data_IF_318830641157
#
_entry.id   IF_318830641157
#
_cell.length_a   1.000
_cell.length_b   1.000
_cell.length_c   1.000
_cell.angle_alpha   90.00
_cell.angle_beta   90.00
_cell.angle_gamma   90.00
#
_symmetry.space_group_name_H-M   'P 1'
#
loop_
_entity.id
_entity.type
_entity.pdbx_description
1 polymer ?
#
# COMPACT_ATOMS: atom_id res chain seq x y z
N UNK A 1 19.64 -9.86 -14.34
CA UNK A 1 19.54 -8.38 -13.85
C UNK A 1 18.24 -7.40 -13.05
N UNK A 2 18.33 -6.94 -12.10
CA UNK A 2 16.89 -6.75 -11.41
C UNK A 2 16.27 -5.56 -12.86
N UNK A 3 14.81 -5.82 -12.27
CA UNK A 3 13.91 -4.67 -13.65
C UNK A 3 14.20 -3.35 -12.66
N UNK A 4 14.13 -2.84 -13.18
CA UNK A 4 13.96 -1.17 -13.14
C UNK A 4 12.61 -0.82 -13.25
N UNK A 5 12.16 -0.04 -12.04
CA UNK A 5 10.70 -0.07 -11.96
C UNK A 5 10.14 1.26 -11.78
N UNK A 6 9.97 2.21 -12.55
CA UNK A 6 8.91 3.39 -12.28
C UNK A 6 7.95 3.28 -12.64
N UNK A 7 6.88 4.51 -11.75
CA UNK A 7 5.69 4.27 -11.72
C UNK A 7 5.37 6.11 -11.25
N UNK A 8 4.32 6.26 -12.41
CA UNK A 8 4.04 7.60 -12.39
C UNK A 8 2.17 7.99 -12.11
N UNK A 9 2.12 9.27 -11.13
CA UNK A 9 1.09 9.28 -11.40
C UNK A 9 -0.56 7.83 -11.71
N UNK A 10 -0.31 6.88 -10.82
CA UNK A 10 -1.59 5.82 -10.75
C UNK A 10 -1.77 5.63 -9.48
N UNK A 11 -2.89 5.27 -9.14
CA UNK A 11 -4.16 4.65 -8.61
C UNK A 11 -3.81 3.50 -8.39
N UNK A 12 -3.04 3.08 -7.85
CA UNK A 12 -2.57 1.30 -7.74
C UNK A 12 -3.35 0.93 -6.57
N UNK A 13 -4.65 -0.05 -7.48
CA UNK A 13 -5.56 -0.73 -6.84
C UNK A 13 -4.98 -2.19 -5.91
N UNK A 14 -5.09 -2.02 -4.71
CA UNK A 14 -4.08 -3.18 -3.81
C UNK A 14 -5.24 -4.32 -3.76
N UNK A 15 -6.55 -3.97 -3.63
CA UNK A 15 -7.65 -5.13 -3.72
C UNK A 15 -8.55 -4.44 -4.23
N UNK A 16 -10.04 -4.67 -4.40
CA UNK A 16 -11.38 -4.00 -5.13
C UNK A 16 -11.88 -3.11 -4.05
N UNK A 17 -11.60 -3.08 -2.81
CA UNK A 17 -11.93 -1.72 -2.13
C UNK A 17 -10.60 -0.86 -1.86
N UNK A 18 -9.62 -1.12 -1.93
CA UNK A 18 -8.28 -0.52 -1.37
C UNK A 18 -7.68 0.47 -2.89
N UNK A 19 -7.39 1.59 -2.99
CA UNK A 19 -6.52 2.34 -4.18
C UNK A 19 -5.74 3.00 -2.63
N UNK A 20 -4.10 2.57 -3.51
CA UNK A 20 -2.87 3.51 -2.66
C UNK A 20 -2.85 4.44 -4.06
N UNK A 21 -2.48 5.64 -3.88
CA UNK A 21 -2.06 7.12 -4.91
C UNK A 21 -1.14 7.14 -5.45
N UNK A 22 -0.12 6.74 -6.03
CA UNK A 22 1.26 6.74 -6.23
C UNK A 22 1.70 8.09 -7.42
N UNK A 23 2.00 9.02 -6.50
CA UNK A 23 2.65 10.41 -7.15
C UNK A 23 3.75 10.01 -7.93
N UNK A 24 4.16 9.46 -7.62
CA UNK A 24 5.79 9.20 -8.42
C UNK A 24 6.15 7.97 -7.14
N UNK A 25 7.20 6.95 -8.39
CA UNK A 25 7.86 5.66 -7.61
C UNK A 25 8.96 5.18 -8.40
N UNK A 26 10.11 5.49 -8.09
CA UNK A 26 11.10 4.97 -8.55
C UNK A 26 12.25 3.41 -8.19
N UNK A 27 12.51 2.24 -8.42
CA UNK A 27 12.71 1.45 -7.99
C UNK A 27 13.01 -0.23 -8.81
N UNK A 28 13.28 -0.64 -8.09
CA UNK A 28 13.58 -2.19 -8.51
C UNK A 28 12.51 -3.09 -8.16
N UNK A 29 12.17 -3.83 -9.26
CA UNK A 29 11.00 -5.10 -9.41
C UNK A 29 11.74 -6.16 -8.94
N UNK A 30 11.71 -7.12 -8.17
CA UNK A 30 12.56 -8.60 -8.11
C UNK A 30 11.32 -9.62 -7.87
N UNK A 31 11.61 -10.81 -8.54
CA UNK A 31 11.05 -11.54 -8.24
C UNK A 31 11.56 -12.43 -7.02
N UNK A 32 10.28 -12.72 -6.35
CA UNK A 32 10.15 -13.57 -5.06
C UNK A 32 10.23 -15.05 -5.48
N UNK A 33 10.21 -15.55 -6.65
CA UNK A 33 9.73 -17.10 -6.82
C UNK A 33 11.73 -17.14 -7.29
N UNK A 34 12.46 -18.13 -6.51
CA UNK A 34 13.83 -18.63 -6.87
C UNK A 34 13.48 -19.05 -8.27
N UNK A 35 14.58 -18.49 -9.36
CA UNK A 35 14.54 -18.85 -10.88
C UNK A 35 13.80 -17.99 -11.57
N UNK A 36 12.77 -17.72 -11.22
CA UNK A 36 11.78 -17.08 -12.39
C UNK A 36 11.88 -15.80 -12.38
N UNK A 37 11.69 -15.24 -13.85
CA UNK A 37 11.26 -14.02 -14.15
C UNK A 37 10.48 -12.88 -13.53
N UNK A 38 10.21 -11.70 -13.22
CA UNK A 38 9.57 -10.88 -12.52
C UNK A 38 7.95 -11.14 -13.59
N UNK A 39 7.20 -11.86 -12.82
CA UNK A 39 5.76 -11.88 -13.67
C UNK A 39 5.12 -10.55 -12.90
N UNK A 40 4.44 -9.89 -14.24
CA UNK A 40 3.75 -8.44 -13.63
C UNK A 40 2.07 -8.71 -13.49
N UNK A 41 1.45 -10.04 -14.59
CA UNK A 41 0.47 -10.71 -13.61
C UNK A 41 0.21 -11.25 -12.84
N UNK A 42 1.12 -11.32 -12.26
CA UNK A 42 0.95 -12.19 -10.75
C UNK A 42 1.76 -11.40 -9.76
N UNK A 43 0.68 -9.90 -8.97
CA UNK A 43 0.94 -9.53 -8.01
C UNK A 43 1.78 -10.54 -6.75
N UNK A 44 1.86 -11.52 -6.46
CA UNK A 44 2.43 -12.30 -5.02
C UNK A 44 3.22 -12.66 -5.46
N UNK A 45 4.33 -13.00 -6.57
CA UNK A 45 5.21 -13.38 -7.50
C UNK A 45 6.91 -12.00 -7.50
N UNK A 46 6.21 -11.32 -7.22
CA UNK A 46 7.32 -10.19 -6.99
C UNK A 46 6.88 -8.99 -6.53
N UNK A 47 8.37 -8.46 -5.85
CA UNK A 47 8.14 -7.11 -4.79
C UNK A 47 9.08 -6.14 -5.54
N UNK A 48 8.27 -4.90 -5.10
CA UNK A 48 9.28 -3.50 -5.54
C UNK A 48 10.00 -3.16 -4.50
N UNK A 49 11.35 -3.00 -4.40
CA UNK A 49 12.75 -2.25 -3.41
C UNK A 49 12.76 -0.85 -3.97
N UNK A 50 12.27 0.21 -3.45
CA UNK A 50 12.19 1.15 -3.56
C UNK A 50 13.24 1.91 -3.33
N UNK A 51 13.58 3.13 -4.27
CA UNK A 51 15.22 4.17 -4.33
C UNK A 51 13.99 5.34 -3.60
N UNK A 52 13.42 5.75 -4.58
CA UNK A 52 12.50 6.85 -3.96
C UNK A 52 10.81 6.88 -4.14
N UNK A 53 9.73 7.36 -3.26
CA UNK A 53 8.37 7.22 -3.72
C UNK A 53 7.63 8.49 -3.06
N UNK A 54 7.12 8.62 -3.64
CA UNK A 54 6.03 9.24 -2.93
C UNK A 54 4.59 9.06 -3.06
N UNK A 55 3.34 8.64 -2.13
CA UNK A 55 2.56 7.54 -2.03
C UNK A 55 1.64 8.27 -1.08
N UNK A 56 0.33 8.51 -1.59
CA UNK A 56 -0.93 8.89 -0.24
C UNK A 56 -2.08 7.60 -0.46
N UNK A 57 -2.60 7.86 0.49
CA UNK A 57 -3.73 6.49 0.95
C UNK A 57 -4.92 6.76 1.94
N UNK A 58 -6.18 7.45 1.24
CA UNK A 58 -7.20 7.60 1.69
C UNK A 58 -8.03 6.74 3.24
N UNK A 59 -8.33 7.55 3.92
CA UNK A 59 -8.93 6.94 5.29
C UNK A 59 -9.60 5.88 5.41
N UNK A 60 -10.48 5.77 4.17
CA UNK A 60 -11.47 4.38 3.21
C UNK A 60 -10.89 3.52 3.11
N UNK A 61 -9.68 4.01 2.05
CA UNK A 61 -8.78 2.49 1.63
C UNK A 61 -7.73 2.31 2.64
N UNK A 62 -7.83 2.90 3.97
CA UNK A 62 -6.84 2.24 4.74
C UNK A 62 -8.02 1.40 5.81
N UNK A 63 -8.95 2.08 5.97
CA UNK A 63 -10.02 1.42 6.84
C UNK A 63 -10.43 0.01 6.48
N UNK A 64 -11.18 -0.09 4.89
CA UNK A 64 -10.52 -1.21 4.15
C UNK A 64 -10.06 -1.85 4.14
N UNK A 65 -8.20 -1.65 3.66
CA UNK A 65 -6.89 -2.79 3.89
C UNK A 65 -6.87 -3.60 5.52
N UNK A 66 -7.22 -2.72 7.04
CA UNK A 66 -7.27 -3.18 8.09
C UNK A 66 -8.45 -3.74 7.87
N UNK A 67 -9.13 -3.96 7.89
CA UNK A 67 -10.66 -4.83 7.67
C UNK A 67 -10.44 -5.94 7.17
N UNK A 68 -10.12 -5.98 5.86
CA UNK A 68 -10.10 -7.28 4.68
C UNK A 68 -8.79 -7.86 4.67
N UNK A 69 -7.65 -7.10 5.05
CA UNK A 69 -6.22 -7.55 4.62
C UNK A 69 -5.80 -7.89 6.01
N UNK A 70 -5.57 -6.80 7.16
CA UNK A 70 -4.45 -6.75 8.12
C UNK A 70 -5.29 -7.49 9.42
N UNK A 71 -6.71 -7.21 9.37
CA UNK A 71 -7.71 -8.10 10.68
C UNK A 71 -8.15 -9.24 9.56
N UNK A 72 -8.40 -9.70 8.76
CA UNK A 72 -9.01 -10.80 7.99
C UNK A 72 -8.11 -12.29 8.03
N UNK A 73 -8.47 -12.17 9.55
CA UNK A 73 -7.79 -13.82 10.30
C UNK A 73 -8.47 -14.60 10.90
N UNK A 74 -8.77 -15.48 11.26
CA UNK A 74 -9.69 -16.42 12.27
C UNK A 74 -8.86 -15.72 13.36
N UNK A 75 -9.90 -15.92 14.29
CA UNK A 75 -9.49 -15.13 15.42
C UNK A 75 -9.41 -13.39 16.18
N UNK A 76 -8.80 -12.82 14.97
CA UNK A 76 -8.99 -11.82 14.73
C UNK A 76 -9.62 -10.72 16.08
N UNK A 77 -9.17 -9.95 16.78
CA UNK A 77 -9.29 -9.41 17.88
C UNK A 77 -10.55 -8.21 17.92
N UNK A 78 -10.47 -7.77 16.85
CA UNK A 78 -10.99 -6.37 16.20
C UNK A 78 -11.76 -6.41 14.86
N UNK A 79 -13.22 -5.71 14.78
CA UNK A 79 -13.33 -5.22 13.37
C UNK A 79 -14.45 -4.55 13.50
N UNK A 80 -14.85 -3.89 12.30
CA UNK A 80 -15.14 -2.54 11.95
C UNK A 80 -14.26 -1.47 12.32
N UNK A 81 -13.11 -1.83 11.42
CA UNK A 81 -12.08 -0.35 12.10
C UNK A 81 -12.31 0.50 10.88
N UNK A 82 -11.94 2.10 11.29
CA UNK A 82 -12.48 3.24 10.84
C UNK A 82 -11.14 4.38 11.13
N UNK A 83 -10.82 4.46 10.45
CA UNK A 83 -10.09 5.33 10.47
C UNK A 83 -10.09 6.81 10.23
N UNK A 84 -9.89 7.61 10.59
CA UNK A 84 -10.04 9.18 10.31
C UNK A 84 -9.04 10.07 11.04
N UNK A 85 -8.96 11.33 10.59
CA UNK A 85 -8.25 12.10 10.77
C UNK A 85 -9.07 12.97 11.76
N UNK A 86 -8.10 12.93 13.13
CA UNK A 86 -8.68 13.69 15.09
C UNK A 86 -9.28 15.15 14.37
N UNK A 87 -10.78 15.13 14.47
CA UNK A 87 -11.59 16.29 14.63
C UNK A 87 -11.19 17.93 15.19
N UNK A 88 -10.61 17.62 16.28
CA UNK A 88 -9.87 18.44 16.90
C UNK A 88 -9.03 19.26 16.36
N UNK A 89 -9.09 21.21 15.89
CA UNK A 89 -8.53 21.66 15.53
C UNK A 89 -6.83 21.71 15.97
N UNK A 90 -6.91 21.71 17.00
CA UNK A 90 -5.30 21.51 18.10
C UNK A 90 -4.64 19.92 17.46
N UNK A 91 -5.35 18.72 17.15
CA UNK A 91 -4.71 17.38 17.09
C UNK A 91 -5.15 17.18 15.83
N UNK A 92 -4.94 17.78 14.34
CA UNK A 92 -4.81 17.71 13.44
C UNK A 92 -4.17 17.04 12.64
N UNK A 93 -2.77 16.70 13.32
CA UNK A 93 -1.91 16.15 12.86
C UNK A 93 -1.73 14.39 13.51
N UNK A 94 -3.09 13.97 14.05
CA UNK A 94 -3.41 12.88 15.08
C UNK A 94 -4.41 12.14 14.31
N UNK A 95 -4.31 10.69 14.21
CA UNK A 95 -5.31 9.92 13.76
C UNK A 95 -6.33 9.53 14.73
N UNK A 96 -7.25 9.59 14.12
CA UNK A 96 -8.11 8.24 15.48
C UNK A 96 -8.61 7.22 14.69
N UNK A 97 -8.56 6.11 15.07
CA UNK A 97 -9.16 4.48 14.77
C UNK A 97 -10.42 4.39 16.24
N UNK A 98 -11.40 4.06 15.45
CA UNK A 98 -12.81 3.85 15.77
C UNK A 98 -12.42 2.44 15.54
N UNK A 99 -13.28 1.23 16.31
CA UNK A 99 -13.86 -0.17 16.08
C UNK A 99 -13.91 -0.67 17.20
N UNK A 100 -14.77 -2.52 17.03
CA UNK A 100 -15.35 -2.96 17.95
C UNK A 100 -14.31 -4.26 18.54
N UNK A 101 -14.21 -4.82 19.43
CA UNK A 101 -13.84 -5.95 19.90
C UNK A 101 -14.13 -7.20 19.04
N UNK A 102 -14.03 -8.04 18.80
CA UNK A 102 -14.72 -9.28 18.30
C UNK A 102 -14.86 -10.31 19.83
N UNK A 103 -14.49 -10.11 20.92
CA UNK A 103 -15.02 -11.18 22.39
C UNK A 103 -15.72 -10.72 22.83
N UNK A 104 -16.51 -11.47 23.59
CA UNK A 104 -17.42 -11.14 24.49
C UNK A 104 -18.26 -9.78 23.76
N UNK A 105 -18.91 -8.48 24.50
CA UNK A 105 -19.88 -7.64 24.23
C UNK A 105 -19.33 -7.07 23.66
N UNK A 106 -18.67 -7.42 22.29
CA UNK A 106 -18.58 -6.70 21.11
C UNK A 106 -18.39 -4.74 21.31
N UNK A 107 -17.36 -4.85 22.47
CA UNK A 107 -17.86 -3.23 23.23
C UNK A 107 -16.78 -2.13 22.03
N UNK A 108 -17.39 -1.30 21.72
CA UNK A 108 -16.84 -0.75 21.02
C UNK A 108 -15.44 0.37 21.82
N UNK A 109 -14.46 0.81 20.77
CA UNK A 109 -13.52 1.19 21.03
C UNK A 109 -13.03 2.23 20.15
N UNK A 110 -11.97 3.14 20.84
CA UNK A 110 -11.38 4.38 20.07
C UNK A 110 -10.16 4.57 20.74
N UNK A 111 -9.36 4.93 19.59
CA UNK A 111 -7.50 5.28 19.98
C UNK A 111 -7.33 6.51 18.76
N UNK A 112 -6.69 7.37 19.81
CA UNK A 112 -6.29 8.12 19.22
C UNK A 112 -4.77 8.03 19.08
N UNK A 113 -3.79 8.88 17.82
CA UNK A 113 -2.43 8.78 17.90
C UNK A 113 -1.59 9.33 17.22
N UNK A 114 -0.71 10.04 17.18
CA UNK A 114 0.29 10.65 15.84
C UNK A 114 1.58 9.75 15.57
N UNK A 115 1.15 9.95 14.01
CA UNK A 115 2.05 9.17 13.10
C UNK A 115 3.52 9.65 13.28
N UNK A 116 4.60 8.84 13.73
CA UNK A 116 5.76 8.94 13.04
C UNK A 116 6.60 8.54 12.42
N UNK A 117 7.97 8.52 11.94
CA UNK A 117 8.82 7.75 11.49
C UNK A 117 9.96 7.22 12.75
N UNK A 118 10.12 6.39 12.67
CA UNK A 118 10.85 5.22 14.21
C UNK A 118 12.10 5.45 12.87
N UNK A 119 13.45 5.29 13.55
CA UNK A 119 15.11 5.03 12.82
C UNK A 119 15.12 4.29 12.05
N UNK A 120 14.41 3.01 12.04
CA UNK A 120 14.31 1.88 11.07
C UNK A 120 13.42 2.22 9.86
N UNK A 121 12.87 3.13 9.98
CA UNK A 121 11.87 3.54 8.57
C UNK A 121 10.55 2.82 8.66
N UNK A 122 10.12 2.29 9.61
CA UNK A 122 8.74 2.19 10.02
C UNK A 122 7.84 3.31 10.57
N UNK A 123 6.92 2.80 10.73
CA UNK A 123 5.53 4.11 11.02
C UNK A 123 5.34 3.61 12.89
N UNK A 124 5.63 4.55 13.56
CA UNK A 124 4.74 4.31 15.07
C UNK A 124 3.36 5.47 14.97
N UNK A 125 2.32 4.92 15.47
CA UNK A 125 1.53 5.81 15.95
C UNK A 125 1.60 5.58 17.22
N UNK A 126 2.53 6.85 17.68
CA UNK A 126 2.67 7.15 18.84
C UNK A 126 1.10 7.68 19.67
N UNK A 127 0.63 6.21 20.49
CA UNK A 127 -0.99 6.26 21.02
C UNK A 127 -1.03 7.71 22.05
N UNK A 128 -2.37 8.87 21.87
CA UNK A 128 -2.25 9.27 22.77
C UNK A 128 -3.36 9.43 23.56
N UNK A 129 -4.87 8.83 23.13
CA UNK A 129 -5.85 8.22 24.15
C UNK A 129 -6.03 6.92 23.55
N UNK A 130 -7.08 6.24 24.42
CA UNK A 130 -7.32 4.60 24.23
C UNK A 130 -8.60 5.12 25.23
N UNK A 131 -9.96 4.71 24.39
CA UNK A 131 -11.18 4.74 25.03
C UNK A 131 -11.67 3.26 24.75
N UNK A 132 -12.77 3.09 25.65
CA UNK A 132 -13.63 2.27 26.03
C UNK A 132 -14.97 1.98 26.44
N UNK A 133 -15.82 2.06 26.27
CA UNK A 133 -17.15 2.66 26.33
C UNK A 133 -17.03 3.91 27.14
N UNK A 134 -16.36 5.06 25.98
CA UNK A 134 -16.39 6.45 26.29
C UNK A 134 -15.74 6.29 27.71
N UNK A 135 -14.77 5.39 27.83
CA UNK A 135 -14.00 5.68 29.46
C UNK A 135 -12.29 5.59 28.69
N UNK A 136 -11.68 6.33 29.72
CA UNK A 136 -10.13 6.14 29.04
C UNK A 136 -9.77 4.71 30.00
N UNK A 137 -8.75 4.18 29.23
CA UNK A 137 -8.63 2.98 29.41
C UNK A 137 -6.76 2.90 29.42
N UNK A 138 -6.82 1.83 30.42
CA UNK A 138 -4.87 1.73 30.70
C UNK A 138 -4.48 0.53 29.38
N UNK A 139 -3.57 1.58 28.62
CA UNK A 139 -2.74 0.55 27.84
C UNK A 139 -3.64 -0.26 26.59
N UNK A 140 -2.45 -0.27 25.57
CA UNK A 140 -3.67 -0.25 24.09
C UNK A 140 -3.43 -1.49 24.17
N UNK A 141 -2.97 -2.84 24.68
CA UNK A 141 -2.92 -4.31 24.35
C UNK A 141 -4.58 -4.86 25.22
N UNK A 142 -4.57 -4.11 26.11
CA UNK A 142 -5.56 -4.65 27.24
C UNK A 142 -6.78 -3.93 26.52
N UNK A 143 -7.10 -2.58 25.84
CA UNK A 143 -7.74 -2.32 25.22
C UNK A 143 -8.55 -3.12 24.04
N UNK A 144 -7.34 -3.33 23.26
CA UNK A 144 -7.88 -4.26 22.32
C UNK A 144 -7.79 -5.87 22.72
N UNK A 145 -8.10 -6.14 23.68
CA UNK A 145 -8.47 -7.81 24.07
C UNK A 145 -7.01 -8.97 23.89
N UNK A 146 -6.12 -7.94 23.63
CA UNK A 146 -5.33 -9.03 22.88
C UNK A 146 -4.12 -10.22 24.14
N UNK A 147 -3.89 -10.77 23.96
CA UNK A 147 -3.22 -12.20 24.70
C UNK A 147 -1.71 -11.98 23.80
N UNK A 148 -0.58 -11.69 24.95
CA UNK A 148 0.54 -11.82 24.00
C UNK A 148 1.20 -12.97 23.77
N UNK A 149 0.31 -13.96 23.36
CA UNK A 149 1.11 -15.24 22.92
C UNK A 149 0.27 -15.71 21.37
N UNK A 150 -1.12 -15.38 21.25
CA UNK A 150 -1.70 -16.32 19.90
C UNK A 150 -2.01 -15.47 19.11
N UNK A 151 -1.93 -14.09 19.42
CA UNK A 151 -2.86 -12.89 18.46
C UNK A 151 -1.60 -12.22 17.20
N UNK A 152 -0.68 -11.80 18.09
CA UNK A 152 0.37 -11.18 17.37
C UNK A 152 1.59 -11.57 16.95
N UNK A 153 1.67 -12.77 16.50
CA UNK A 153 2.51 -13.52 15.15
C UNK A 153 1.53 -13.16 14.24
N UNK A 154 0.21 -13.07 13.70
CA UNK A 154 -0.45 -13.02 13.14
C UNK A 154 -0.93 -11.49 12.37
N UNK A 155 -0.45 -10.45 13.63
CA UNK A 155 -0.25 -8.89 13.28
C UNK A 155 0.84 -8.97 12.75
N UNK A 156 1.97 -8.99 13.68
CA UNK A 156 3.67 -9.22 12.48
C UNK A 156 3.67 -9.29 11.39
N UNK A 157 3.35 -10.86 10.94
CA UNK A 157 3.17 -11.33 9.46
C UNK A 157 2.87 -10.49 8.66
N UNK A 158 1.22 -9.58 8.88
CA UNK A 158 0.61 -8.26 8.43
C UNK A 158 1.26 -7.36 8.75
N UNK A 159 2.63 -7.11 8.78
CA UNK A 159 3.14 -5.47 9.32
C UNK A 159 2.24 -4.82 10.43
N UNK A 160 1.98 -5.40 11.30
CA UNK A 160 1.22 -4.66 12.60
C UNK A 160 1.90 -5.39 13.82
N UNK A 161 2.62 -4.28 14.35
CA UNK A 161 3.05 -4.60 16.03
C UNK A 161 2.95 -4.12 16.96
N UNK A 162 3.58 -3.95 18.20
CA UNK A 162 3.18 -3.09 19.35
C UNK A 162 4.42 -2.91 20.31
N UNK A 163 4.65 -1.76 20.45
CA UNK A 163 5.86 -1.34 21.36
C UNK A 163 5.56 -0.12 22.67
N UNK A 164 4.87 -1.01 23.97
CA UNK A 164 4.36 -0.20 24.88
C UNK A 164 2.90 -0.36 24.22
N UNK A 165 2.15 0.85 24.19
CA UNK A 165 1.03 1.50 23.99
C UNK A 165 0.78 2.17 22.60
N UNK A 166 2.29 1.65 22.19
CA UNK A 166 2.25 2.47 20.30
C UNK A 166 1.99 1.56 19.50
N UNK A 167 1.41 1.90 18.27
CA UNK A 167 1.24 0.78 17.20
C UNK A 167 2.88 1.06 16.31
N UNK A 168 2.93 -0.01 16.05
CA UNK A 168 4.04 -0.04 14.98
C UNK A 168 3.73 -0.79 13.45
N UNK A 169 4.08 -0.08 12.35
CA UNK A 169 3.31 -0.62 11.14
C UNK A 169 4.70 -0.58 10.08
N UNK A 170 5.02 -1.63 9.85
CA UNK A 170 5.53 -1.78 8.49
C UNK A 170 4.73 -2.09 7.33
N UNK A 171 4.79 -0.53 6.37
CA UNK A 171 4.35 -0.39 5.40
C UNK A 171 4.53 -0.91 3.85
N UNK A 172 5.71 -2.16 4.11
CA UNK A 172 5.94 -2.60 3.19
C UNK A 172 5.04 -4.42 3.37
N UNK A 173 4.25 -4.20 4.63
CA UNK A 173 3.74 -5.84 4.44
C UNK A 173 2.27 -5.51 5.50
N UNK A 174 1.91 -4.10 5.71
CA UNK A 174 0.29 -3.95 5.88
C UNK A 174 -0.30 -3.55 4.80
N UNK A 175 0.25 -3.54 3.63
CA UNK A 175 -0.71 -3.55 2.52
C UNK A 175 -0.90 -4.58 2.04
N UNK A 176 -1.57 -5.10 1.01
CA UNK A 176 -1.93 -6.23 0.36
C UNK A 176 -0.60 -6.10 -0.81
N UNK A 177 -0.12 -7.43 -1.69
CA UNK A 177 0.46 -7.27 -2.30
C UNK A 177 0.66 -6.45 -3.85
N UNK A 178 1.02 -6.14 -4.39
CA UNK A 178 2.45 -6.45 -4.91
C UNK A 178 2.75 -5.75 -3.20
N UNK A 179 4.44 -6.01 -3.04
CA UNK A 179 5.05 -5.58 -1.88
C UNK A 179 5.38 -4.66 -2.47
N UNK A 180 5.41 -3.72 -1.61
CA UNK A 180 6.65 -2.01 -2.07
C UNK A 180 7.25 -1.84 -0.59
N UNK A 181 8.42 -2.64 -0.77
CA UNK A 181 9.38 -2.59 0.16
C UNK A 181 10.44 -1.23 0.27
N UNK A 182 10.58 -0.61 1.45
CA UNK A 182 11.11 0.73 1.39
C UNK A 182 11.38 1.54 2.76
N UNK A 183 12.11 2.37 3.31
CA UNK A 183 12.09 2.92 4.47
C UNK A 183 11.16 4.26 4.56
N UNK A 184 10.53 4.11 5.32
CA UNK A 184 9.30 5.80 5.34
C UNK A 184 10.72 6.80 5.53
N UNK A 185 10.29 7.51 5.07
CA UNK A 185 11.23 8.96 5.72
C UNK A 185 10.68 9.62 6.37
N UNK A 186 9.40 10.28 5.80
CA UNK A 186 8.17 11.12 6.01
C UNK A 186 6.76 10.38 6.42
N UNK A 187 5.63 10.58 7.58
CA UNK A 187 4.31 10.82 7.28
C UNK A 187 3.79 11.77 7.57
N UNK A 188 2.78 12.45 7.17
CA UNK A 188 2.04 13.08 7.07
C UNK A 188 0.18 12.85 6.96
N UNK A 189 -0.28 13.18 8.37
CA UNK A 189 -1.80 13.38 8.52
C UNK A 189 -2.50 14.70 7.25
N UNK A 190 -3.33 14.20 6.80
CA UNK A 190 -3.89 15.09 5.48
C UNK A 190 -5.04 15.18 6.15
N UNK A 191 -6.02 16.30 5.30
CA UNK A 191 -7.90 15.80 5.21
C UNK A 191 -8.21 14.56 4.69
N UNK A 192 -7.67 14.43 3.74
CA UNK A 192 -7.90 12.55 3.30
C UNK A 192 -7.35 12.16 3.01
N UNK A 193 -6.32 11.36 4.33
CA UNK A 193 -5.87 10.62 4.15
C UNK A 193 -4.31 10.92 4.78
N UNK A 194 -3.17 9.63 4.23
CA UNK A 194 -1.97 9.76 5.13
C UNK A 194 -1.32 9.77 3.92
N UNK A 195 0.03 10.80 3.67
CA UNK A 195 1.05 10.63 2.21
C UNK A 195 2.42 10.58 3.32
N UNK A 196 2.98 9.80 2.72
CA UNK A 196 4.16 8.75 2.83
C UNK A 196 5.31 9.14 2.33
N UNK A 197 6.61 9.73 2.42
CA UNK A 197 7.66 9.43 1.30
C UNK A 197 8.48 8.18 2.13
N UNK A 198 8.63 7.96 0.70
CA UNK A 198 9.95 6.74 0.95
C UNK A 198 10.95 6.90 0.38
N UNK A 199 12.46 6.07 0.52
CA UNK A 199 13.92 6.31 0.81
C UNK A 199 14.50 7.53 0.22
N UNK A 200 15.87 8.23 -0.09
CA UNK A 200 16.44 9.25 -0.01
C UNK A 200 16.18 9.85 -1.77
N UNK A 201 15.60 9.02 -2.92
CA UNK A 201 16.11 9.44 -3.81
C UNK A 201 14.91 10.70 -4.14
N UNK A 202 15.51 11.91 -4.62
CA UNK A 202 14.80 12.76 -5.55
C UNK A 202 14.47 11.66 -6.82
N UNK A 203 12.86 11.47 -6.29
CA UNK A 203 11.81 10.46 -7.46
C UNK A 203 11.26 11.27 -8.37
N UNK A 204 11.57 12.71 -9.26
CA UNK A 204 11.25 13.03 -9.85
C UNK A 204 11.09 12.31 -11.13
N UNK A 205 9.70 12.16 -11.99
CA UNK A 205 9.55 11.74 -13.17
C UNK A 205 10.73 11.76 -14.31
N UNK A 206 11.26 11.39 -15.05
CA UNK A 206 12.43 11.97 -16.14
C UNK A 206 12.21 11.68 -17.29
N UNK A 207 10.75 11.04 -17.68
CA UNK A 207 9.76 11.16 -18.82
C UNK A 207 8.79 12.40 -19.17
N UNK A 208 8.48 12.76 -20.29
CA UNK A 208 7.37 13.30 -20.56
C UNK A 208 6.43 12.60 -20.74
N UNK A 209 5.93 11.25 -20.35
CA UNK A 209 4.95 10.83 -20.14
C UNK A 209 3.84 11.31 -18.93
N UNK A 210 2.55 11.14 -19.48
CA UNK A 210 1.62 11.49 -18.05
C UNK A 210 1.26 9.79 -17.69
N UNK A 211 1.21 9.47 -16.23
CA UNK A 211 0.06 8.22 -16.00
C UNK A 211 1.01 7.25 -16.72
N UNK A 212 1.76 6.60 -15.96
CA UNK A 212 2.58 4.96 -16.51
C UNK A 212 3.08 4.45 -15.15
N UNK A 213 3.05 3.02 -15.82
CA UNK A 213 4.23 2.04 -15.46
C UNK A 213 5.24 2.10 -16.16
N UNK A 214 6.48 2.19 -16.11
CA UNK A 214 7.76 1.82 -16.63
C UNK A 214 8.71 0.24 -16.40
N UNK A 215 8.89 -0.35 -17.01
CA UNK A 215 9.73 -1.85 -16.29
C UNK A 215 10.77 -1.66 -17.17
N UNK A 216 12.32 -2.06 -17.30
CA UNK A 216 13.29 -1.75 -18.05
C UNK A 216 14.26 -2.59 -17.48
N UNK A 217 15.43 -3.10 -18.21
CA UNK A 217 16.30 -3.98 -17.79
C UNK A 217 16.12 -5.27 -17.51
N UNK A 218 16.54 -6.28 -17.14
CA UNK A 218 16.26 -7.45 -16.23
C UNK A 218 15.04 -8.50 -17.41
N UNK A 219 14.62 -9.26 -16.42
CA UNK A 219 13.28 -10.04 -17.34
C UNK A 219 12.21 -10.24 -16.93
N UNK A 220 11.38 -9.41 -17.96
CA UNK A 220 9.78 -9.76 -17.30
C UNK A 220 9.50 -10.84 -17.93
N UNK A 221 7.83 -11.17 -17.43
CA UNK A 221 6.42 -11.91 -17.98
C UNK A 221 5.64 -11.43 -17.80
N UNK A 222 4.44 -11.68 -18.77
CA UNK A 222 2.99 -10.92 -18.93
C UNK A 222 2.72 -12.23 -19.39
N UNK A 223 1.58 -13.08 -18.87
CA UNK A 223 1.04 -14.64 -18.95
C UNK A 223 1.84 -15.17 -20.30
N UNK A 224 1.77 -15.22 -21.22
CA UNK A 224 2.73 -16.20 -22.08
C UNK A 224 3.79 -15.20 -22.67
N UNK A 225 4.19 -14.29 -22.97
CA UNK A 225 4.62 -13.43 -23.30
C UNK A 225 5.89 -12.78 -22.43
N UNK A 226 7.29 -13.13 -22.21
CA UNK A 226 8.69 -12.76 -21.84
C UNK A 226 9.04 -11.94 -22.80
N UNK A 227 9.87 -10.56 -21.75
CA UNK A 227 11.02 -9.65 -22.31
C UNK A 227 12.27 -9.67 -21.89
N UNK A 228 13.02 -10.29 -22.77
CA UNK A 228 14.85 -10.10 -22.20
C UNK A 228 14.68 -8.68 -22.51
N UNK A 229 15.73 -8.02 -21.21
CA UNK A 229 16.23 -6.66 -21.19
C UNK A 229 14.92 -5.51 -21.52
N UNK A 230 13.84 -5.87 -20.47
CA UNK A 230 12.80 -5.52 -20.89
C UNK A 230 12.84 -3.84 -21.16
N UNK A 231 11.88 -3.01 -21.97
CA UNK A 231 11.14 -2.07 -22.02
C UNK A 231 10.26 -1.70 -21.90
N UNK A 232 9.38 -1.96 -21.32
CA UNK A 232 7.81 -2.11 -21.21
C UNK A 232 7.20 -1.26 -20.37
N UNK A 233 6.40 0.00 -21.22
CA UNK A 233 5.23 1.20 -20.49
C UNK A 233 4.69 0.15 -20.74
N UNK A 234 3.70 0.66 -19.09
CA UNK A 234 2.19 0.52 -19.65
C UNK A 234 1.82 2.03 -19.62
N UNK A 235 1.20 2.70 -20.06
CA UNK A 235 0.34 3.70 -20.11
C UNK A 235 -1.16 4.04 -20.57
N UNK A 236 -1.48 4.68 -19.34
CA UNK A 236 -3.16 5.38 -19.64
C UNK A 236 -3.52 5.93 -21.41
N UNK A 237 -4.48 5.51 -21.36
CA UNK A 237 -4.90 5.80 -23.03
C UNK A 237 -5.88 7.20 -22.44
N UNK A 238 -6.27 7.83 -21.63
CA UNK A 238 -7.12 8.75 -21.41
C UNK A 238 -6.21 10.21 -19.71
N UNK A 239 -4.98 10.42 -20.20
CA UNK A 239 -4.14 10.75 -18.98
C UNK A 239 -4.77 12.10 -18.37
N UNK A 240 -6.03 12.35 -18.22
CA UNK A 240 -6.52 13.83 -17.39
C UNK A 240 -6.72 13.02 -15.99
N UNK A 241 -6.98 12.08 -15.70
CA UNK A 241 -6.70 11.47 -13.76
C UNK A 241 -5.80 10.20 -14.03
N UNK A 242 -5.40 10.23 -12.96
CA UNK A 242 -4.45 9.45 -12.14
C UNK A 242 -4.74 7.93 -13.38
N UNK A 243 -3.73 6.91 -13.88
CA UNK A 243 -3.84 5.59 -14.55
C UNK A 243 -4.53 4.78 -13.18
N UNK A 244 -6.06 4.23 -13.46
CA UNK A 244 -6.49 3.01 -12.33
C UNK A 244 -5.83 1.99 -12.74
N UNK A 245 -4.84 1.50 -12.09
CA UNK A 245 -4.11 0.29 -12.29
C UNK A 245 -4.42 -0.67 -11.46
N UNK A 246 -5.18 -2.17 -11.56
CA UNK A 246 -5.31 -3.01 -11.34
C UNK A 246 -4.57 -4.35 -11.74
N UNK A 247 -3.81 -4.68 -10.85
CA UNK A 247 -2.82 -6.00 -11.10
C UNK A 247 -3.67 -7.12 -11.03
N UNK A 248 -4.19 -7.48 -10.45
CA UNK A 248 -5.27 -8.73 -10.45
C UNK A 248 -6.13 -8.87 -11.88
N UNK A 249 -6.69 -7.28 -12.26
CA UNK A 249 -7.41 -7.18 -13.42
C UNK A 249 -6.75 -6.89 -15.11
N UNK A 250 -5.21 -7.01 -14.63
CA UNK A 250 -4.44 -6.38 -15.44
C UNK A 250 -4.81 -6.89 -16.71
N UNK A 251 -5.06 -8.50 -16.94
CA UNK A 251 -5.47 -9.05 -18.24
C UNK A 251 -6.48 -8.57 -18.92
N UNK A 252 -7.67 -8.35 -18.13
CA UNK A 252 -8.74 -7.53 -18.64
C UNK A 252 -8.30 -6.32 -19.39
N UNK A 253 -7.77 -5.18 -18.08
CA UNK A 253 -7.33 -3.81 -18.71
C UNK A 253 -6.30 -4.16 -20.30
N UNK A 254 -5.57 -5.32 -20.30
CA UNK A 254 -4.59 -5.17 -21.37
C UNK A 254 -5.85 -5.89 -22.79
N UNK A 255 -6.75 -6.25 -22.20
CA UNK A 255 -7.96 -7.07 -23.32
C UNK A 255 -8.40 -5.55 -24.09
N UNK A 256 -8.81 -5.17 -23.50
CA UNK A 256 -9.87 -3.52 -23.52
C UNK A 256 -8.65 -2.54 -24.22
N UNK A 257 -7.29 -2.75 -24.14
CA UNK A 257 -6.10 -1.67 -24.42
C UNK A 257 -5.68 -1.89 -25.77
N UNK A 258 -4.64 -1.47 -26.21
CA UNK A 258 -3.73 -2.06 -27.56
C UNK A 258 -2.45 -1.99 -27.03
N UNK A 259 -1.39 -2.22 -27.77
CA UNK A 259 -0.08 -2.60 -27.64
C UNK A 259 0.65 -1.78 -28.97
N UNK A 260 1.81 -1.49 -29.40
CA UNK A 260 2.43 -1.21 -29.89
C UNK A 260 3.96 -1.39 -29.83
N UNK A 261 5.15 -2.08 -30.73
CA UNK A 261 6.22 -2.32 -30.69
C UNK A 261 6.56 -0.86 -31.08
N UNK A 262 8.18 -0.63 -30.07
CA UNK A 262 8.68 0.71 -30.34
C UNK A 262 9.86 0.57 -31.49
N UNK A 263 10.18 1.34 -31.96
CA UNK A 263 11.70 1.40 -32.98
C UNK A 263 12.65 0.82 -32.39
N UNK A 264 12.88 0.93 -30.88
CA UNK A 264 13.66 0.41 -30.13
C UNK A 264 13.68 -1.03 -30.12
N UNK A 265 12.43 -1.95 -29.81
CA UNK A 265 11.89 -3.45 -29.79
C UNK A 265 11.68 -3.48 -28.23
N UNK A 266 11.28 -1.85 -27.62
CA UNK A 266 10.63 -1.85 -26.58
C UNK A 266 9.12 -2.10 -26.43
N UNK A 267 7.90 -2.12 -26.17
CA UNK A 267 6.54 -2.36 -25.99
C UNK A 267 6.24 -1.19 -25.05
N UNK A 268 5.07 -0.67 -25.35
CA UNK A 268 4.16 0.18 -25.02
C UNK A 268 2.46 -0.55 -25.16
N UNK A 269 2.57 -0.67 -23.65
CA UNK A 269 0.45 -1.02 -23.80
C UNK A 269 -0.30 -0.13 -23.38
N UNK A 270 -1.19 0.33 -24.10
CA UNK A 270 -2.08 1.59 -23.65
C UNK A 270 -3.47 0.62 -23.20
N UNK A 271 -3.48 1.15 -22.16
CA UNK A 271 -4.43 0.56 -21.04
C UNK A 271 -6.18 1.31 -20.90
N UNK A 272 -6.94 1.18 -20.75
CA UNK A 272 -7.91 2.28 -20.39
C UNK A 272 -8.03 1.80 -18.70
N UNK A 273 -8.77 2.68 -17.51
CA UNK A 273 -8.78 2.66 -16.47
C UNK A 273 -9.45 1.82 -15.97
N UNK A 274 -9.26 0.72 -14.70
CA UNK A 274 -9.69 -0.16 -14.52
C UNK A 274 -11.47 -0.06 -14.31
N UNK A 275 -11.65 1.09 -13.69
CA UNK A 275 -13.06 1.95 -13.66
C UNK A 275 -14.23 1.27 -14.62
N UNK A 276 -13.46 1.95 -15.83
CA UNK A 276 -14.21 1.92 -17.18
C UNK A 276 -14.56 0.37 -18.06
N UNK A 277 -14.24 -0.48 -18.10
CA UNK A 277 -13.69 -2.16 -18.05
C UNK A 277 -14.75 -2.88 -18.06
N UNK A 278 -16.24 -2.12 -17.38
CA UNK A 278 -17.17 -3.13 -16.08
C UNK A 278 -18.23 -3.44 -17.05
#
# INVERSE_FOLDING_TARGET
MPTRTEIHNVDLRLMEGAILHVEHLVGQATSSRPGEPVGLDDKLSYKIVVEGAERSVGYADMSQVMNEYTFAFDGAPVKGLELAQEEDADERDEVELKGRLRKGLHLPFEIEGRPEVTPDGRIRIRTTSIQALDLQVGGLMHALGLEPKDLLGNLEERGLGFAGDDLILDASRAFPPPRIAGRVTVVRVGENGLSLSLGSGNSRSTSGRSNYLWFRKGIIKIGKMTQTDADLWIVDQDPKDPLDFYPDSMTRQLEAGYAKIEKSGGLTLYVPDYGDIH
#
